data_IF_843404297979
#
_entry.id   IF_843404297979
#
_cell.length_a   1.000
_cell.length_b   1.000
_cell.length_c   1.000
_cell.angle_alpha   90.00
_cell.angle_beta   90.00
_cell.angle_gamma   90.00
#
_symmetry.space_group_name_H-M   'P 1'
#
loop_
_entity.id
_entity.type
_entity.pdbx_description
1 polymer ?
2 non-polymer ?
3 water ?
#
# COMPACT_ATOMS: atom_id res chain seq x y z
N UNK A 1 -16.96 13.49 0.26
CA UNK A 1 -16.92 12.24 -0.56
C UNK A 1 -15.68 11.42 -0.17
N UNK A 2 -15.88 10.36 0.59
CA UNK A 2 -14.79 9.42 0.95
C UNK A 2 -14.62 8.46 -0.22
N UNK A 3 -13.36 8.22 -0.55
CA UNK A 3 -13.02 7.30 -1.64
C UNK A 3 -11.94 6.33 -1.18
N UNK A 4 -11.88 5.22 -1.91
CA UNK A 4 -10.78 4.25 -1.87
C UNK A 4 -10.05 4.34 -3.21
N UNK A 5 -8.73 4.46 -3.18
CA UNK A 5 -7.89 4.50 -4.41
C UNK A 5 -6.87 3.39 -4.28
N UNK A 6 -6.73 2.57 -5.31
CA UNK A 6 -5.82 1.40 -5.31
C UNK A 6 -4.88 1.54 -6.50
N UNK A 7 -3.62 1.20 -6.30
CA UNK A 7 -2.64 1.16 -7.40
C UNK A 7 -1.60 0.11 -7.07
N UNK A 8 -0.89 -0.30 -8.11
CA UNK A 8 0.27 -1.17 -7.92
C UNK A 8 1.46 -0.51 -8.62
N UNK A 9 2.66 -0.84 -8.18
CA UNK A 9 3.92 -0.20 -8.68
C UNK A 9 5.06 -1.21 -8.60
N UNK A 10 6.12 -0.94 -9.35
CA UNK A 10 7.38 -1.72 -9.28
C UNK A 10 8.32 -1.01 -8.30
N UNK A 11 8.93 -1.77 -7.41
CA UNK A 11 9.92 -1.14 -6.51
C UNK A 11 11.12 -0.73 -7.35
N UNK A 12 11.72 0.44 -7.07
CA UNK A 12 12.96 0.88 -7.77
C UNK A 12 14.14 0.01 -7.34
N UNK A 13 14.51 -0.95 -8.18
CA UNK A 13 15.55 -1.95 -7.87
C UNK A 13 16.92 -1.25 -7.83
N UNK A 14 17.02 0.00 -8.27
CA UNK A 14 18.33 0.71 -8.18
C UNK A 14 18.69 0.93 -6.70
N UNK A 15 17.69 1.08 -5.83
CA UNK A 15 17.85 1.28 -4.37
C UNK A 15 18.19 -0.07 -3.73
N UNK A 16 19.45 -0.29 -3.39
CA UNK A 16 19.97 -1.55 -2.78
C UNK A 16 19.32 -1.75 -1.40
N UNK A 17 19.19 -0.67 -0.62
CA UNK A 17 18.77 -0.74 0.80
C UNK A 17 17.23 -0.73 0.89
N UNK A 18 16.63 -1.88 0.57
CA UNK A 18 15.16 -2.09 0.62
C UNK A 18 14.66 -1.90 2.06
N UNK A 19 15.34 -2.48 3.05
CA UNK A 19 14.83 -2.44 4.44
C UNK A 19 14.68 -0.99 4.88
N UNK A 20 15.67 -0.14 4.59
CA UNK A 20 15.57 1.27 5.05
C UNK A 20 14.43 1.96 4.28
N UNK A 21 14.27 1.65 3.00
CA UNK A 21 13.20 2.27 2.16
C UNK A 21 11.82 1.91 2.71
N UNK A 22 11.59 0.64 3.03
CA UNK A 22 10.27 0.20 3.58
C UNK A 22 10.04 0.89 4.93
N UNK A 23 11.04 0.90 5.82
CA UNK A 23 10.87 1.56 7.14
C UNK A 23 10.59 3.05 6.94
N UNK A 24 11.31 3.70 6.05
CA UNK A 24 11.12 5.16 5.72
C UNK A 24 9.71 5.42 5.15
N UNK A 25 9.29 4.61 4.19
CA UNK A 25 7.93 4.76 3.60
C UNK A 25 6.86 4.67 4.71
N UNK A 26 6.91 3.65 5.55
CA UNK A 26 5.88 3.47 6.62
C UNK A 26 5.96 4.60 7.66
N UNK A 27 7.16 5.01 8.05
CA UNK A 27 7.29 6.17 8.97
C UNK A 27 6.61 7.39 8.36
N UNK A 28 6.91 7.72 7.10
CA UNK A 28 6.33 8.93 6.42
C UNK A 28 4.81 8.75 6.31
N UNK A 29 4.36 7.61 5.79
CA UNK A 29 2.93 7.34 5.51
C UNK A 29 2.13 7.48 6.81
N UNK A 30 2.58 6.84 7.87
CA UNK A 30 1.78 6.77 9.11
C UNK A 30 1.61 8.17 9.72
N UNK A 31 2.66 8.98 9.72
CA UNK A 31 2.63 10.37 10.25
C UNK A 31 1.72 11.23 9.38
N UNK A 32 1.93 11.26 8.05
CA UNK A 32 1.17 12.15 7.12
C UNK A 32 -0.31 11.73 7.13
N UNK A 33 -0.56 10.42 7.09
CA UNK A 33 -1.93 9.88 6.92
C UNK A 33 -2.75 10.19 8.17
N UNK A 34 -2.15 10.00 9.34
CA UNK A 34 -2.80 10.24 10.66
C UNK A 34 -3.21 11.71 10.73
N UNK A 35 -2.35 12.62 10.28
CA UNK A 35 -2.61 14.08 10.28
C UNK A 35 -3.69 14.44 9.26
N UNK A 36 -3.86 13.68 8.19
CA UNK A 36 -4.67 14.16 7.05
C UNK A 36 -5.88 13.27 6.85
N UNK A 37 -6.17 12.41 7.83
CA UNK A 37 -7.35 11.53 7.92
C UNK A 37 -7.38 10.54 6.78
N UNK A 38 -6.24 9.91 6.52
CA UNK A 38 -6.13 8.86 5.49
C UNK A 38 -5.79 7.57 6.22
N UNK A 39 -6.37 6.46 5.78
CA UNK A 39 -5.99 5.12 6.24
C UNK A 39 -5.80 4.25 5.00
N UNK A 40 -5.34 3.03 5.20
CA UNK A 40 -5.11 2.09 4.09
C UNK A 40 -4.13 0.99 4.40
N UNK A 41 -3.64 0.40 3.33
CA UNK A 41 -2.74 -0.77 3.46
C UNK A 41 -1.73 -0.72 2.33
N UNK A 42 -0.51 -1.13 2.66
CA UNK A 42 0.65 -1.23 1.74
C UNK A 42 1.05 -2.68 1.78
N UNK A 43 1.06 -3.34 0.62
CA UNK A 43 1.53 -4.73 0.46
C UNK A 43 2.82 -4.62 -0.31
N UNK A 44 3.83 -5.37 0.09
CA UNK A 44 5.11 -5.45 -0.64
C UNK A 44 5.42 -6.92 -0.85
N UNK A 45 5.76 -7.29 -2.08
CA UNK A 45 6.32 -8.63 -2.37
C UNK A 45 6.96 -8.61 -3.74
N UNK A 46 7.97 -9.46 -3.94
CA UNK A 46 8.51 -9.70 -5.30
C UNK A 46 8.82 -8.36 -6.00
N UNK A 47 9.51 -7.45 -5.31
CA UNK A 47 9.99 -6.13 -5.84
C UNK A 47 8.83 -5.29 -6.36
N UNK A 48 7.66 -5.34 -5.71
CA UNK A 48 6.50 -4.55 -6.17
C UNK A 48 5.61 -4.21 -4.99
N UNK A 49 4.83 -3.15 -5.16
CA UNK A 49 3.86 -2.67 -4.14
C UNK A 49 2.43 -2.76 -4.66
N UNK A 50 1.53 -2.84 -3.71
CA UNK A 50 0.10 -2.60 -3.92
C UNK A 50 -0.30 -1.68 -2.79
N UNK A 51 -0.98 -0.58 -3.07
CA UNK A 51 -1.46 0.27 -1.97
C UNK A 51 -2.92 0.60 -2.17
N UNK A 52 -3.65 0.67 -1.06
CA UNK A 52 -5.01 1.22 -1.04
C UNK A 52 -5.03 2.38 -0.06
N UNK A 53 -5.52 3.55 -0.51
CA UNK A 53 -5.70 4.77 0.30
C UNK A 53 -7.20 5.01 0.49
N UNK A 54 -7.62 5.34 1.71
CA UNK A 54 -9.04 5.66 2.02
C UNK A 54 -9.12 7.02 2.68
N UNK A 55 -10.07 7.87 2.25
CA UNK A 55 -10.31 9.18 2.89
C UNK A 55 -10.96 10.16 1.95
N UNK A 56 -10.96 11.45 2.32
CA UNK A 56 -11.61 12.52 1.53
C UNK A 56 -10.98 12.54 0.14
N UNK A 57 -11.82 12.61 -0.90
CA UNK A 57 -11.36 12.51 -2.31
C UNK A 57 -10.17 13.45 -2.56
N UNK A 58 -10.29 14.74 -2.23
CA UNK A 58 -9.27 15.77 -2.59
C UNK A 58 -7.95 15.36 -1.93
N UNK A 59 -7.96 14.97 -0.67
CA UNK A 59 -6.69 14.66 0.06
C UNK A 59 -6.06 13.39 -0.54
N UNK A 60 -6.87 12.37 -0.77
CA UNK A 60 -6.40 11.08 -1.34
C UNK A 60 -5.78 11.36 -2.70
N UNK A 61 -6.44 12.19 -3.53
CA UNK A 61 -5.97 12.46 -4.92
C UNK A 61 -4.66 13.25 -4.88
N UNK A 62 -4.54 14.22 -3.99
CA UNK A 62 -3.32 15.04 -3.83
C UNK A 62 -2.20 14.13 -3.30
N UNK A 63 -2.52 13.21 -2.38
CA UNK A 63 -1.51 12.27 -1.83
C UNK A 63 -1.04 11.35 -2.96
N UNK A 64 -1.96 10.75 -3.73
CA UNK A 64 -1.58 9.88 -4.87
C UNK A 64 -0.66 10.63 -5.86
N UNK A 65 -0.95 11.90 -6.20
CA UNK A 65 -0.10 12.74 -7.11
C UNK A 65 1.33 12.80 -6.58
N UNK A 66 1.50 12.99 -5.28
CA UNK A 66 2.80 13.01 -4.57
C UNK A 66 3.46 11.63 -4.65
N UNK A 67 2.72 10.56 -4.38
CA UNK A 67 3.29 9.18 -4.34
C UNK A 67 3.79 8.85 -5.75
N UNK A 68 3.07 9.29 -6.79
CA UNK A 68 3.46 8.94 -8.17
C UNK A 68 4.88 9.42 -8.46
N UNK A 69 5.36 10.49 -7.81
CA UNK A 69 6.70 11.10 -8.06
C UNK A 69 7.79 10.44 -7.21
N UNK A 70 7.43 9.55 -6.27
CA UNK A 70 8.40 9.05 -5.26
C UNK A 70 9.50 8.29 -6.01
N UNK A 71 10.77 8.57 -5.69
CA UNK A 71 11.98 7.90 -6.28
C UNK A 71 11.99 6.37 -6.02
N UNK A 72 11.28 5.92 -5.00
CA UNK A 72 11.42 4.52 -4.46
C UNK A 72 10.59 3.51 -5.25
N UNK A 73 9.74 3.96 -6.17
CA UNK A 73 8.98 3.06 -7.06
C UNK A 73 8.75 3.76 -8.41
N UNK A 74 8.29 2.99 -9.40
CA UNK A 74 8.08 3.43 -10.80
C UNK A 74 7.07 2.50 -11.46
N UNK A 75 6.67 2.81 -12.71
CA UNK A 75 5.70 1.95 -13.44
C UNK A 75 4.40 1.88 -12.62
N UNK A 76 3.87 3.01 -12.19
CA UNK A 76 2.65 3.02 -11.33
C UNK A 76 1.48 2.60 -12.23
N UNK A 77 0.71 1.59 -11.81
CA UNK A 77 -0.53 1.12 -12.45
C UNK A 77 -1.74 1.46 -11.56
N UNK A 78 -2.44 2.54 -11.91
CA UNK A 78 -3.67 2.98 -11.21
C UNK A 78 -4.79 1.98 -11.49
N UNK A 79 -5.33 1.33 -10.46
CA UNK A 79 -6.33 0.27 -10.66
C UNK A 79 -7.72 0.87 -10.60
N UNK A 80 -8.03 1.63 -9.57
CA UNK A 80 -9.40 2.17 -9.45
C UNK A 80 -9.43 3.24 -8.40
N UNK A 81 -10.46 4.06 -8.49
CA UNK A 81 -10.91 4.96 -7.42
C UNK A 81 -12.42 4.81 -7.30
N UNK A 82 -12.97 4.67 -6.10
CA UNK A 82 -14.44 4.62 -5.98
C UNK A 82 -14.87 5.18 -4.64
N UNK A 83 -16.12 5.63 -4.58
CA UNK A 83 -16.83 6.01 -3.34
C UNK A 83 -16.89 4.82 -2.38
N UNK A 84 -16.55 5.05 -1.11
CA UNK A 84 -16.38 4.00 -0.06
C UNK A 84 -17.75 3.75 0.59
N UNK A 85 -18.13 2.48 0.75
CA UNK A 85 -19.38 2.07 1.44
C UNK A 85 -19.11 1.78 2.92
N UNK A 86 -17.94 1.24 3.24
CA UNK A 86 -17.45 1.07 4.63
C UNK A 86 -15.97 1.47 4.65
N UNK A 87 -15.48 1.94 5.79
CA UNK A 87 -14.06 2.35 5.98
C UNK A 87 -13.23 1.11 6.39
N UNK A 88 -12.90 0.23 5.43
CA UNK A 88 -12.36 -1.13 5.70
C UNK A 88 -11.03 -1.07 6.47
N UNK A 89 -10.22 -0.04 6.24
CA UNK A 89 -8.84 0.03 6.76
C UNK A 89 -8.72 1.16 7.79
N UNK A 90 -9.86 1.63 8.32
CA UNK A 90 -9.98 2.60 9.44
C UNK A 90 -8.97 2.31 10.57
N UNK A 91 -8.71 1.04 10.89
CA UNK A 91 -7.83 0.64 12.03
C UNK A 91 -6.37 1.07 11.82
N UNK A 92 -5.94 1.36 10.59
CA UNK A 92 -4.51 1.69 10.27
C UNK A 92 -4.36 2.95 9.43
N UNK A 93 -3.53 3.86 9.90
CA UNK A 93 -2.98 5.01 9.14
C UNK A 93 -2.29 4.48 7.87
N UNK A 94 -1.52 3.43 8.02
CA UNK A 94 -1.03 2.61 6.88
C UNK A 94 -0.60 1.23 7.37
N UNK A 95 -1.46 0.23 7.16
CA UNK A 95 -1.17 -1.17 7.50
C UNK A 95 -0.06 -1.62 6.57
N UNK A 96 0.81 -2.48 7.06
CA UNK A 96 1.84 -3.12 6.24
C UNK A 96 1.61 -4.62 6.24
N UNK A 97 1.52 -5.19 5.03
CA UNK A 97 1.36 -6.66 4.82
C UNK A 97 2.40 -7.15 3.82
N UNK A 98 3.06 -8.26 4.12
CA UNK A 98 3.99 -8.90 3.16
C UNK A 98 3.38 -10.23 2.74
N UNK A 99 4.04 -10.94 1.83
CA UNK A 99 3.63 -12.27 1.34
C UNK A 99 3.37 -13.21 2.52
N UNK A 100 2.24 -13.91 2.48
CA UNK A 100 1.85 -14.92 3.48
C UNK A 100 1.27 -16.07 2.68
N UNK A 101 1.00 -17.20 3.32
CA UNK A 101 0.53 -18.40 2.57
C UNK A 101 -0.85 -18.14 1.95
N UNK A 102 -1.78 -17.44 2.61
CA UNK A 102 -3.11 -17.18 2.02
C UNK A 102 -2.92 -16.42 0.69
N UNK A 103 -2.01 -15.45 0.62
CA UNK A 103 -1.87 -14.58 -0.57
C UNK A 103 -1.16 -15.39 -1.65
N UNK A 104 -0.20 -16.21 -1.25
CA UNK A 104 0.52 -17.08 -2.19
C UNK A 104 -0.52 -18.03 -2.81
N UNK A 105 -1.39 -18.61 -1.98
CA UNK A 105 -2.44 -19.56 -2.45
C UNK A 105 -3.40 -18.86 -3.44
N UNK A 106 -3.77 -17.61 -3.17
CA UNK A 106 -4.65 -16.83 -4.06
C UNK A 106 -4.04 -16.69 -5.46
N UNK A 107 -2.77 -16.31 -5.50
CA UNK A 107 -2.03 -16.04 -6.75
C UNK A 107 -1.91 -17.36 -7.53
N UNK A 108 -1.46 -18.41 -6.86
CA UNK A 108 -1.19 -19.72 -7.50
C UNK A 108 -2.50 -20.32 -8.02
N UNK A 109 -3.60 -20.15 -7.28
CA UNK A 109 -4.88 -20.79 -7.66
C UNK A 109 -5.44 -20.14 -8.90
N UNK A 110 -5.11 -18.86 -9.16
CA UNK A 110 -5.59 -18.20 -10.40
C UNK A 110 -4.52 -18.22 -11.49
N UNK A 111 -3.43 -18.97 -11.29
CA UNK A 111 -2.47 -19.30 -12.37
C UNK A 111 -1.27 -18.36 -12.46
N UNK A 112 -1.04 -17.51 -11.47
CA UNK A 112 0.19 -16.68 -11.41
C UNK A 112 1.28 -17.50 -10.72
N UNK A 113 2.52 -17.35 -11.15
CA UNK A 113 3.66 -18.02 -10.50
C UNK A 113 4.58 -16.97 -9.86
N UNK A 114 4.19 -15.69 -9.83
CA UNK A 114 4.82 -14.67 -8.96
C UNK A 114 3.73 -13.98 -8.14
N UNK A 115 4.11 -13.24 -7.12
CA UNK A 115 3.18 -12.61 -6.17
C UNK A 115 3.23 -11.09 -6.34
N UNK A 116 3.59 -10.69 -7.54
CA UNK A 116 3.73 -9.27 -7.94
C UNK A 116 2.32 -8.74 -8.17
N UNK A 117 1.89 -7.73 -7.38
CA UNK A 117 0.54 -7.21 -7.51
C UNK A 117 0.26 -6.47 -8.82
N UNK A 118 1.27 -6.16 -9.63
CA UNK A 118 1.01 -5.61 -10.98
C UNK A 118 0.20 -6.61 -11.83
N UNK A 119 0.19 -7.90 -11.47
CA UNK A 119 -0.58 -8.97 -12.18
C UNK A 119 -2.06 -8.90 -11.80
N UNK A 120 -2.47 -8.14 -10.79
CA UNK A 120 -3.90 -8.11 -10.35
C UNK A 120 -4.74 -7.26 -11.31
N UNK A 121 -6.01 -7.63 -11.51
CA UNK A 121 -7.03 -6.79 -12.20
C UNK A 121 -8.03 -6.30 -11.15
N UNK A 122 -8.93 -5.41 -11.54
CA UNK A 122 -9.88 -4.77 -10.60
C UNK A 122 -10.80 -5.81 -9.96
N UNK A 123 -11.17 -6.86 -10.69
CA UNK A 123 -12.06 -7.92 -10.15
C UNK A 123 -11.34 -8.68 -9.02
N UNK A 124 -10.03 -8.87 -9.11
CA UNK A 124 -9.25 -9.59 -8.07
C UNK A 124 -9.29 -8.87 -6.72
N UNK A 125 -9.56 -7.56 -6.70
CA UNK A 125 -9.50 -6.70 -5.49
C UNK A 125 -10.59 -7.08 -4.48
N UNK A 126 -11.73 -7.61 -4.92
CA UNK A 126 -12.70 -8.31 -4.04
C UNK A 126 -11.89 -9.14 -3.04
N UNK A 127 -11.23 -10.20 -3.52
CA UNK A 127 -10.52 -11.20 -2.68
C UNK A 127 -9.24 -10.59 -2.10
N UNK A 128 -8.49 -9.83 -2.90
CA UNK A 128 -7.15 -9.34 -2.47
C UNK A 128 -7.27 -8.34 -1.32
N UNK A 129 -8.17 -7.37 -1.41
CA UNK A 129 -8.37 -6.43 -0.29
C UNK A 129 -8.79 -7.21 0.96
N UNK A 130 -9.66 -8.22 0.81
CA UNK A 130 -10.13 -8.98 1.99
C UNK A 130 -8.93 -9.69 2.61
N UNK A 131 -8.04 -10.27 1.80
CA UNK A 131 -6.81 -10.95 2.30
C UNK A 131 -5.94 -9.93 3.03
N UNK A 132 -5.84 -8.71 2.52
CA UNK A 132 -5.00 -7.65 3.17
C UNK A 132 -5.64 -7.22 4.48
N UNK A 133 -6.97 -7.15 4.54
CA UNK A 133 -7.70 -6.81 5.78
C UNK A 133 -7.47 -7.90 6.85
N UNK A 134 -7.57 -9.18 6.50
CA UNK A 134 -7.53 -10.27 7.52
C UNK A 134 -6.08 -10.64 7.87
N UNK A 135 -5.11 -10.40 7.00
CA UNK A 135 -3.67 -10.64 7.27
C UNK A 135 -3.24 -10.02 8.61
N UNK A 136 -2.37 -10.72 9.35
CA UNK A 136 -1.62 -10.17 10.51
C UNK A 136 -0.72 -9.06 9.94
N UNK A 137 -0.71 -7.86 10.50
CA UNK A 137 0.23 -6.82 10.03
C UNK A 137 1.67 -7.31 10.22
N UNK A 138 2.55 -7.02 9.24
CA UNK A 138 4.01 -7.28 9.35
C UNK A 138 4.64 -6.14 10.17
N UNK A 139 5.20 -6.45 11.34
CA UNK A 139 5.87 -5.42 12.18
C UNK A 139 7.21 -5.07 11.56
N UNK A 140 7.60 -3.78 11.52
CA UNK A 140 8.85 -3.35 10.84
C UNK A 140 9.80 -2.50 11.71
N UNK A 141 9.46 -2.18 12.96
CA UNK A 141 10.37 -1.43 13.87
C UNK A 141 10.72 -0.09 13.23
N UNK A 142 9.75 0.79 13.10
CA UNK A 142 9.94 2.11 12.48
C UNK A 142 10.13 3.12 13.61
N UNK A 143 10.98 4.12 13.37
CA UNK A 143 11.25 5.23 14.32
C UNK A 143 9.88 5.84 14.68
N UNK A 144 9.74 6.41 15.89
CA UNK A 144 8.44 6.80 16.52
C UNK A 144 7.72 7.91 15.72
N UNK A 145 8.42 8.67 14.86
CA UNK A 145 7.84 9.85 14.12
C UNK A 145 8.75 10.29 12.97
N UNK A 146 8.19 10.98 11.99
CA UNK A 146 8.88 11.30 10.71
C UNK A 146 10.01 12.32 10.93
N UNK A 147 9.89 13.23 11.91
CA UNK A 147 10.94 14.22 12.21
C UNK A 147 12.28 13.56 12.51
N UNK A 148 12.24 12.32 12.99
CA UNK A 148 13.45 11.57 13.41
C UNK A 148 14.29 11.13 12.21
N UNK A 149 13.77 11.20 10.98
CA UNK A 149 14.51 10.63 9.82
C UNK A 149 15.14 11.75 8.99
N UNK A 150 14.96 13.03 9.37
CA UNK A 150 15.46 14.20 8.58
C UNK A 150 16.06 15.33 9.45
N UNK A 151 16.75 16.25 8.75
CA UNK A 151 17.56 17.40 9.25
C UNK A 151 18.90 16.84 9.75
X LIG B 1 3.32 9.05 1.97
X LIG B 1 2.24 9.28 2.73
X LIG B 1 2.15 10.42 3.30
X LIG B 1 1.22 8.41 2.81
X LIG B 1 1.23 7.21 2.19
X LIG B 1 0.32 6.40 2.29
X LIG B 1 2.40 6.87 1.39
X LIG B 1 2.52 5.72 0.76
X LIG B 1 3.62 5.52 -0.01
X LIG B 1 3.73 4.31 -0.66
X LIG B 1 4.81 4.05 -1.49
X LIG B 1 4.87 2.71 -2.15
X LIG B 1 5.93 5.00 -1.58
X LIG B 1 7.12 4.63 -2.47
X LIG B 1 5.81 6.21 -0.94
X LIG B 1 4.71 6.48 -0.13
X LIG B 1 4.59 7.66 0.59
X LIG B 1 3.45 7.88 1.32
X LIG B 1 5.65 8.73 0.58
X LIG B 1 5.43 9.89 -0.36
X LIG B 1 5.71 9.46 -1.70
X LIG B 1 6.41 11.03 0.05
X LIG B 1 7.73 10.52 0.28
X LIG B 1 6.05 11.69 1.36
X LIG B 1 4.68 12.15 1.31
X LIG B 1 6.97 12.91 1.62
X LIG B 1 6.83 13.95 0.62
X LIG B 1 7.62 15.40 0.71
X LIG B 1 8.88 15.15 -0.11
X LIG B 1 6.60 16.34 0.09
X LIG B 1 7.93 15.67 2.17
#
# INVERSE_FOLDING_TARGET
>A
MNVRLCYASQRNEKNEDLLQDLRDILTEARDFNDLNGICGVLYYADNAFFQCLEGEQEVVERLFEKIQKDQRHYNIKWLCTYSIDEHSFQRWSMKYVQRNTNIETFFLNMGENTFNPLLLNQQNLKFFLNELLIAEQTKMNTVKKVGMVNRGVNPF
>B hetero
1 FMN N1 C2 O2 N3 C4 O4 C4A N5 C5A C6 C7 C7M C8 C8M C9 C9A N10 C10 C1' C2' O2' C3' O3' C4' O4' C5' O5' P O1P O2P O3P
#
